data_IF_061776352362
#
_entry.id   IF_061776352362
#
_cell.length_a   1.000
_cell.length_b   1.000
_cell.length_c   1.000
_cell.angle_alpha   90.00
_cell.angle_beta   90.00
_cell.angle_gamma   90.00
#
_symmetry.space_group_name_H-M   'P 1'
#
loop_
_entity.id
_entity.type
_entity.pdbx_description
1 polymer ?
#
# COMPACT_ATOMS: atom_id res chain seq x y z
N UNK A 1 -13.51 36.33 -23.35
CA UNK A 1 -14.38 35.10 -24.17
C UNK A 1 -13.88 34.18 -23.42
N UNK A 2 -12.61 33.30 -23.93
CA UNK A 2 -12.15 31.88 -23.46
C UNK A 2 -12.36 31.53 -21.80
N UNK A 3 -12.31 32.79 -20.86
CA UNK A 3 -12.23 32.40 -19.78
C UNK A 3 -13.84 32.03 -19.54
N UNK A 4 -14.77 32.82 -19.70
CA UNK A 4 -15.96 32.76 -19.67
C UNK A 4 -16.42 31.32 -20.34
N UNK A 5 -16.74 30.95 -21.47
CA UNK A 5 -16.59 29.85 -21.82
C UNK A 5 -16.19 28.40 -21.39
N UNK A 6 -14.86 28.92 -20.62
CA UNK A 6 -14.02 27.56 -19.98
C UNK A 6 -15.28 27.69 -18.21
N UNK A 7 -15.41 28.68 -17.97
CA UNK A 7 -16.17 28.21 -17.16
C UNK A 7 -17.35 28.15 -16.82
N UNK A 8 -18.42 28.38 -17.87
CA UNK A 8 -19.30 27.68 -18.36
C UNK A 8 -19.19 26.28 -18.42
N UNK A 9 -18.28 25.38 -18.79
CA UNK A 9 -18.26 24.23 -19.24
C UNK A 9 -17.33 23.83 -17.58
N UNK A 10 -16.67 24.27 -17.26
CA UNK A 10 -16.72 23.77 -15.91
C UNK A 10 -17.28 23.49 -14.96
N UNK A 11 -18.47 24.19 -14.96
CA UNK A 11 -19.67 24.08 -13.79
C UNK A 11 -20.06 22.53 -14.04
N UNK A 12 -19.95 21.63 -15.23
CA UNK A 12 -20.48 20.32 -15.41
C UNK A 12 -19.15 19.40 -15.87
N UNK A 13 -18.00 20.08 -16.09
CA UNK A 13 -17.06 18.92 -16.97
C UNK A 13 -15.73 18.78 -16.05
N UNK A 14 -14.65 18.20 -16.29
CA UNK A 14 -13.27 18.11 -15.59
C UNK A 14 -12.61 19.19 -16.34
N UNK A 15 -11.59 19.76 -15.99
CA UNK A 15 -10.54 20.48 -16.22
C UNK A 15 -10.17 20.34 -17.43
N UNK A 16 -9.85 18.99 -17.84
CA UNK A 16 -9.18 18.12 -18.78
C UNK A 16 -10.44 18.50 -20.14
N UNK A 17 -11.60 18.03 -19.97
CA UNK A 17 -12.69 18.25 -20.12
C UNK A 17 -13.60 19.76 -20.95
N UNK A 18 -13.41 20.32 -19.67
CA UNK A 18 -13.89 22.35 -20.66
C UNK A 18 -13.11 22.35 -20.94
N UNK A 19 -11.20 22.15 -20.73
CA UNK A 19 -10.55 22.79 -22.16
C UNK A 19 -10.75 22.30 -23.31
N UNK A 20 -11.18 20.89 -23.73
CA UNK A 20 -11.17 20.57 -24.57
C UNK A 20 -12.57 21.24 -25.52
N UNK A 21 -13.62 21.44 -24.64
CA UNK A 21 -14.94 21.73 -24.80
C UNK A 21 -14.70 23.04 -25.17
N UNK A 22 -13.82 24.35 -24.60
CA UNK A 22 -13.57 25.79 -24.91
C UNK A 22 -13.21 25.47 -26.34
N UNK A 23 -11.67 24.74 -26.55
CA UNK A 23 -10.90 24.70 -27.74
C UNK A 23 -11.76 24.17 -28.65
N UNK A 24 -12.78 23.50 -28.92
CA UNK A 24 -13.59 22.77 -29.83
C UNK A 24 -14.51 24.39 -30.18
N UNK A 25 -15.21 25.23 -29.63
CA UNK A 25 -16.38 25.88 -29.00
C UNK A 25 -15.51 26.92 -30.01
N UNK A 26 -14.69 27.65 -29.61
CA UNK A 26 -13.72 28.58 -29.95
C UNK A 26 -12.70 28.36 -31.13
N UNK A 27 -12.76 27.38 -31.54
CA UNK A 27 -11.82 27.33 -32.88
C UNK A 27 -10.40 27.24 -32.00
N UNK A 28 -10.19 26.88 -31.30
CA UNK A 28 -8.94 27.04 -30.39
C UNK A 28 -7.76 25.76 -30.22
N UNK A 29 -6.30 25.98 -30.33
CA UNK A 29 -5.55 25.28 -29.25
C UNK A 29 -6.04 24.80 -28.08
N UNK A 30 -5.18 23.51 -27.59
CA UNK A 30 -5.65 23.71 -26.21
C UNK A 30 -4.33 24.16 -25.62
N UNK A 31 -3.37 24.19 -26.00
CA UNK A 31 -2.41 25.22 -25.71
C UNK A 31 -2.78 26.77 -25.59
N UNK A 32 -3.55 27.27 -26.30
CA UNK A 32 -4.08 28.71 -26.43
C UNK A 32 -5.17 28.95 -25.60
N UNK A 33 -6.14 27.90 -25.13
CA UNK A 33 -6.81 28.49 -24.45
C UNK A 33 -6.51 28.25 -22.88
N UNK A 34 -5.32 27.30 -22.32
CA UNK A 34 -4.71 26.84 -21.32
C UNK A 34 -3.71 28.19 -20.74
N UNK A 35 -3.46 29.01 -21.89
CA UNK A 35 -2.82 30.44 -21.97
C UNK A 35 -3.29 31.28 -21.15
N UNK A 36 -4.76 31.50 -21.67
CA UNK A 36 -5.60 32.21 -21.33
C UNK A 36 -6.17 32.19 -19.79
N UNK A 37 -5.98 31.06 -19.42
CA UNK A 37 -6.49 30.69 -18.22
C UNK A 37 -5.78 30.83 -16.80
N UNK A 38 -6.25 32.09 -16.09
CA UNK A 38 -5.12 32.62 -14.97
C UNK A 38 -4.89 31.73 -13.53
N UNK A 39 -5.36 30.13 -14.18
CA UNK A 39 -5.66 29.04 -12.94
C UNK A 39 -4.51 28.23 -13.40
N UNK A 40 -3.93 28.09 -12.24
CA UNK A 40 -3.02 26.62 -11.53
C UNK A 40 -4.00 25.62 -11.99
N UNK A 41 -3.46 24.60 -12.39
CA UNK A 41 -4.22 23.31 -12.82
C UNK A 41 -4.09 22.35 -11.19
N UNK A 42 -6.03 22.30 -10.98
CA UNK A 42 -6.20 21.63 -10.01
C UNK A 42 -6.62 22.59 -8.54
N UNK A 43 -6.60 24.01 -9.13
CA UNK A 43 -7.32 25.00 -7.66
C UNK A 43 -8.76 25.46 -8.20
N UNK A 44 -9.45 24.46 -9.46
CA UNK A 44 -10.59 24.86 -9.90
C UNK A 44 -11.13 23.49 -9.05
N UNK A 45 -12.42 24.06 -8.35
CA UNK A 45 -13.13 22.84 -7.62
C UNK A 45 -12.58 21.53 -7.09
N UNK A 46 -12.43 21.71 -5.66
CA UNK A 46 -12.23 20.40 -4.96
C UNK A 46 -13.10 19.20 -5.13
N UNK A 47 -13.68 18.93 -6.88
CA UNK A 47 -14.33 17.88 -6.35
C UNK A 47 -13.97 16.98 -5.61
N UNK A 48 -14.92 16.17 -4.85
CA UNK A 48 -14.38 15.21 -4.25
C UNK A 48 -14.40 14.12 -5.68
N UNK A 49 -13.02 14.05 -5.96
CA UNK A 49 -13.19 12.71 -6.51
C UNK A 49 -13.40 11.52 -6.03
N UNK A 50 -14.24 10.69 -6.57
CA UNK A 50 -14.73 9.64 -5.75
C UNK A 50 -13.50 8.52 -6.03
N UNK A 51 -13.36 8.50 -4.52
CA UNK A 51 -11.59 7.40 -3.99
C UNK A 51 -11.05 6.30 -5.46
N UNK A 52 -12.73 6.15 -6.20
CA UNK A 52 -12.71 5.00 -6.94
C UNK A 52 -12.15 5.55 -8.75
N UNK A 53 -11.24 7.07 -8.67
CA UNK A 53 -11.17 7.32 -9.69
C UNK A 53 -9.73 7.68 -9.20
N UNK A 54 -8.91 7.58 -8.38
CA UNK A 54 -7.59 8.01 -8.28
C UNK A 54 -6.73 7.46 -9.17
N UNK A 55 -6.24 7.76 -10.11
CA UNK A 55 -5.18 7.06 -10.98
C UNK A 55 -4.29 6.00 -10.26
N UNK A 56 -4.02 4.52 -10.96
CA UNK A 56 -2.85 3.65 -9.72
C UNK A 56 -1.65 4.35 -9.80
N UNK A 57 -1.48 5.35 -10.72
CA UNK A 57 0.00 6.02 -11.00
C UNK A 57 -0.23 7.12 -9.60
N UNK A 58 -1.21 8.05 -9.00
CA UNK A 58 -1.36 8.52 -7.93
C UNK A 58 -1.29 8.10 -6.64
N UNK A 59 -1.61 6.84 -6.75
CA UNK A 59 -1.78 6.37 -5.36
C UNK A 59 -0.47 5.41 -4.99
N UNK A 60 0.16 5.14 -6.26
CA UNK A 60 1.61 4.83 -6.50
C UNK A 60 2.91 5.61 -5.71
N UNK A 61 2.36 6.94 -6.14
CA UNK A 61 3.27 7.99 -5.61
C UNK A 61 3.19 8.23 -4.55
N UNK A 62 1.69 8.35 -4.11
CA UNK A 62 1.41 8.96 -2.62
C UNK A 62 2.14 8.14 -1.47
N UNK A 63 1.73 6.57 -1.69
CA UNK A 63 3.18 5.66 -0.81
C UNK A 63 3.89 5.54 -1.36
N UNK A 64 4.85 5.73 -2.43
CA UNK A 64 6.27 6.01 -2.03
C UNK A 64 6.85 7.57 -1.53
N UNK A 65 6.10 8.49 -1.72
CA UNK A 65 6.63 9.62 -0.82
C UNK A 65 6.38 8.91 0.65
N UNK A 66 4.89 8.66 1.02
CA UNK A 66 4.92 8.11 2.91
C UNK A 66 5.75 7.05 3.23
N UNK A 67 6.00 6.77 2.11
CA UNK A 67 7.12 5.65 2.57
C UNK A 67 8.87 6.19 2.69
N UNK A 68 9.22 7.10 2.17
CA UNK A 68 10.25 7.73 1.83
C UNK A 68 10.39 8.84 3.54
N UNK A 69 8.85 9.20 3.45
CA UNK A 69 9.21 9.93 5.04
C UNK A 69 9.60 9.28 6.23
N UNK A 70 9.13 8.03 6.10
CA UNK A 70 8.83 6.94 7.33
C UNK A 70 10.38 6.85 7.53
N UNK A 71 11.15 6.26 6.26
CA UNK A 71 12.44 5.55 6.32
C UNK A 71 13.28 7.38 6.57
N UNK A 72 13.24 8.29 6.04
CA UNK A 72 14.21 9.51 6.83
C UNK A 72 14.13 9.56 8.22
N UNK A 73 12.28 9.51 8.59
CA UNK A 73 12.05 9.99 10.40
C UNK A 73 11.10 8.40 10.71
N UNK A 74 11.60 7.81 11.55
CA UNK A 74 10.17 6.65 11.83
C UNK A 74 9.86 7.18 13.08
N UNK A 75 8.98 7.70 13.07
CA UNK A 75 7.79 8.07 13.69
C UNK A 75 6.73 7.26 13.67
N UNK A 76 5.85 7.69 14.66
CA UNK A 76 4.72 6.99 15.13
C UNK A 76 3.59 6.68 13.86
N UNK A 77 3.45 8.28 13.87
CA UNK A 77 2.28 8.91 12.97
C UNK A 77 2.82 8.66 11.25
N UNK A 78 4.23 8.83 10.77
CA UNK A 78 4.46 8.19 9.93
C UNK A 78 4.32 7.17 9.53
N UNK A 79 4.95 5.85 10.09
CA UNK A 79 4.49 4.69 10.32
C UNK A 79 2.74 4.18 10.15
N UNK A 80 2.10 5.27 10.91
CA UNK A 80 0.45 4.85 10.91
C UNK A 80 -0.06 5.24 8.98
N UNK A 81 0.51 6.49 8.55
CA UNK A 81 0.53 7.02 7.57
C UNK A 81 0.56 5.95 6.64
N UNK A 82 1.18 5.37 6.51
CA UNK A 82 2.18 4.58 5.71
C UNK A 82 1.28 3.19 5.81
N UNK A 83 0.97 2.27 7.06
CA UNK A 83 0.37 1.63 7.32
C UNK A 83 -1.53 1.60 6.47
N UNK A 84 -1.95 2.88 6.71
CA UNK A 84 -3.17 3.09 6.33
C UNK A 84 -3.01 2.84 4.58
N UNK A 85 -2.40 3.70 3.96
CA UNK A 85 -2.19 3.99 2.65
C UNK A 85 -1.68 2.63 1.89
N UNK A 86 -1.11 1.39 2.74
CA UNK A 86 -1.00 0.48 2.46
C UNK A 86 -2.21 -0.80 2.57
N UNK A 87 -3.04 -0.60 2.88
CA UNK A 87 -4.39 -1.19 3.23
C UNK A 87 -4.97 -2.14 2.55
N UNK A 88 -4.83 -3.29 2.35
CA UNK A 88 -5.61 -4.19 0.95
C UNK A 88 -4.51 -4.61 0.14
N UNK A 89 -3.29 -3.96 0.90
CA UNK A 89 -2.24 -4.63 -0.44
C UNK A 89 -2.22 -5.92 0.13
N UNK A 90 -1.52 -6.56 -1.25
CA UNK A 90 -0.78 -8.26 -0.77
C UNK A 90 0.79 -7.52 -0.22
N UNK A 91 1.34 -8.54 0.90
CA UNK A 91 2.48 -8.42 1.48
C UNK A 91 3.09 -10.33 1.24
N UNK A 92 4.24 -10.26 1.64
CA UNK A 92 4.20 -11.68 2.03
C UNK A 92 5.42 -11.90 3.66
N UNK A 93 4.58 -13.05 4.77
CA UNK A 93 5.47 -13.47 5.89
C UNK A 93 6.85 -13.34 5.38
N UNK A 94 7.68 -13.83 6.24
CA UNK A 94 9.27 -13.87 6.17
C UNK A 94 9.36 -15.42 5.65
N UNK A 95 8.59 -16.44 5.51
CA UNK A 95 8.11 -18.01 4.86
C UNK A 95 7.74 -17.43 3.64
N UNK A 96 7.43 -16.44 3.16
CA UNK A 96 6.77 -16.55 1.62
C UNK A 96 5.24 -16.65 1.60
N UNK A 97 4.57 -16.76 2.33
CA UNK A 97 2.85 -17.20 2.83
C UNK A 97 2.42 -15.50 2.34
N UNK A 98 1.67 -15.22 1.33
CA UNK A 98 1.43 -14.35 1.05
C UNK A 98 -0.36 -13.46 2.26
N UNK A 99 -0.63 -12.25 2.39
CA UNK A 99 -1.51 -12.01 3.70
C UNK A 99 -1.74 -10.62 3.04
N UNK A 100 -2.79 -9.84 3.15
CA UNK A 100 -3.41 -8.47 3.22
C UNK A 100 -3.72 -7.86 4.66
N UNK A 101 -4.02 -7.17 5.01
CA UNK A 101 -4.69 -6.46 6.14
C UNK A 101 -5.58 -5.51 5.74
N UNK A 102 -6.23 -5.28 6.47
CA UNK A 102 -7.35 -3.97 6.32
C UNK A 102 -7.34 -3.51 8.13
N UNK A 103 -7.95 -1.95 7.82
CA UNK A 103 -8.03 -1.06 9.18
C UNK A 103 -9.61 -0.84 9.07
N UNK A 104 -10.38 -1.12 10.29
CA UNK A 104 -11.96 -0.84 9.91
C UNK A 104 -12.20 0.56 10.80
N UNK A 105 -13.30 1.20 10.64
CA UNK A 105 -13.61 2.00 11.32
C UNK A 105 -14.16 1.84 12.29
N UNK A 106 -14.28 2.62 13.81
CA UNK A 106 -14.71 2.27 14.77
C UNK A 106 -16.36 2.84 14.86
N UNK A 107 -17.14 2.85 15.91
CA UNK A 107 -18.44 3.36 15.64
C UNK A 107 -18.55 5.01 15.51
N UNK A 108 -17.60 5.84 16.16
CA UNK A 108 -17.02 7.16 15.97
C UNK A 108 -16.83 7.44 14.37
N UNK A 109 -16.60 6.40 13.25
CA UNK A 109 -16.21 6.65 12.13
C UNK A 109 -14.65 6.57 12.16
N UNK A 110 -14.11 7.02 13.35
CA UNK A 110 -12.43 6.73 13.02
C UNK A 110 -11.41 5.38 12.68
N UNK A 111 -10.68 5.41 12.05
CA UNK A 111 -10.23 4.25 11.79
C UNK A 111 -9.58 3.56 13.47
N UNK A 112 -9.83 2.14 13.82
CA UNK A 112 -9.62 1.72 15.01
C UNK A 112 -8.01 1.25 14.70
N UNK A 113 -7.04 1.27 16.02
CA UNK A 113 -5.49 1.32 15.64
C UNK A 113 -5.35 -0.84 15.73
N UNK A 114 -5.80 -1.32 15.20
CA UNK A 114 -5.71 -2.65 14.75
C UNK A 114 -5.64 -2.78 13.40
N UNK A 115 -5.04 -3.90 12.86
CA UNK A 115 -4.32 -4.71 12.00
C UNK A 115 -5.86 -5.79 11.50
N UNK A 116 -6.42 -5.72 10.54
CA UNK A 116 -7.40 -7.06 10.37
C UNK A 116 -6.65 -7.98 9.60
N UNK A 117 -5.44 -9.03 9.82
CA UNK A 117 -5.32 -9.84 8.75
C UNK A 117 -6.09 -10.95 8.20
N UNK A 118 -5.80 -10.71 7.02
CA UNK A 118 -6.56 -11.62 5.88
C UNK A 118 -5.80 -12.78 5.40
N UNK A 119 -6.06 -13.96 6.54
CA UNK A 119 -5.31 -15.39 6.10
C UNK A 119 -6.25 -16.46 6.69
N UNK A 120 -7.21 -16.26 7.53
CA UNK A 120 -8.09 -17.71 7.85
C UNK A 120 -9.57 -17.25 7.91
N UNK A 121 -10.93 -17.50 7.77
CA UNK A 121 -12.37 -17.34 8.13
C UNK A 121 -11.74 -16.97 9.84
N UNK A 122 -11.56 -17.08 10.56
CA UNK A 122 -11.33 -16.45 12.00
C UNK A 122 -10.01 -15.59 12.09
N UNK A 123 -10.10 -14.51 11.19
CA UNK A 123 -8.72 -13.68 11.18
C UNK A 123 -8.56 -12.96 12.99
N UNK A 124 -7.29 -13.01 13.34
CA UNK A 124 -7.68 -12.32 14.75
C UNK A 124 -6.97 -10.62 14.03
N UNK A 125 -7.05 -9.69 15.03
CA UNK A 125 -6.70 -8.58 14.83
C UNK A 125 -5.41 -8.44 15.59
N UNK A 126 -4.29 -7.78 14.81
CA UNK A 126 -3.08 -7.69 14.99
C UNK A 126 -3.30 -5.88 15.77
N UNK A 127 -2.99 -5.92 17.45
CA UNK A 127 -2.76 -4.40 17.93
C UNK A 127 -1.79 -3.87 17.62
N UNK A 128 -2.26 -2.68 17.45
CA UNK A 128 -0.99 -1.28 17.26
C UNK A 128 0.57 -1.01 17.94
N UNK A 129 -0.42 -1.46 19.33
CA UNK A 129 1.22 -1.57 20.37
C UNK A 129 1.94 -2.80 19.70
N UNK A 130 1.77 -3.84 19.29
CA UNK A 130 2.84 -4.72 18.66
C UNK A 130 3.39 -4.13 17.84
N UNK A 131 2.96 -3.67 16.87
CA UNK A 131 3.86 -2.74 15.62
C UNK A 131 4.40 -1.61 16.15
N UNK A 132 4.39 -0.79 17.33
CA UNK A 132 5.24 -0.02 17.97
C UNK A 132 6.45 -0.10 18.67
N UNK A 133 5.79 -1.56 19.42
CA UNK A 133 6.89 -2.14 20.05
C UNK A 133 8.19 -2.98 19.13
N UNK A 134 7.47 -3.13 18.04
CA UNK A 134 8.53 -3.91 17.05
C UNK A 134 9.38 -2.89 16.61
N UNK A 135 8.57 -1.88 16.13
CA UNK A 135 9.30 -0.95 15.63
C UNK A 135 10.09 0.19 16.54
N UNK A 136 10.18 0.43 18.00
CA UNK A 136 11.26 0.54 19.25
C UNK A 136 12.31 -0.61 19.20
N UNK A 137 11.99 -1.94 18.86
CA UNK A 137 13.30 -2.84 18.87
C UNK A 137 14.22 -2.31 17.81
N UNK A 138 13.47 -2.30 16.46
CA UNK A 138 14.85 -1.89 15.63
C UNK A 138 15.20 -0.78 15.96
N UNK A 139 15.19 -0.16 16.67
CA UNK A 139 16.13 0.83 17.15
C UNK A 139 17.20 0.73 17.85
N UNK A 140 16.85 -0.22 18.64
CA UNK A 140 17.96 -1.18 19.29
C UNK A 140 18.77 -2.50 19.11
N UNK A 141 18.17 -3.30 18.14
CA UNK A 141 19.03 -4.32 17.32
C UNK A 141 19.45 -3.89 16.04
N UNK A 142 19.12 -2.82 15.75
CA UNK A 142 19.28 -2.48 14.17
C UNK A 142 18.61 -2.63 12.90
N UNK A 143 18.78 -2.24 11.63
CA UNK A 143 18.06 -2.18 10.48
C UNK A 143 18.10 -3.87 10.33
N UNK A 144 19.75 -4.35 10.16
CA UNK A 144 19.60 -5.54 9.80
C UNK A 144 18.72 -6.65 10.86
N UNK A 145 18.16 -7.21 10.05
CA UNK A 145 17.28 -8.58 11.12
C UNK A 145 17.08 -9.66 9.85
N UNK A 146 17.90 -10.64 10.63
CA UNK A 146 17.58 -11.97 10.28
C UNK A 146 16.22 -12.71 10.13
N UNK A 147 15.84 -12.57 11.03
CA UNK A 147 14.47 -13.08 11.35
C UNK A 147 13.36 -12.66 12.07
N UNK A 148 12.11 -13.03 12.17
CA UNK A 148 11.24 -12.18 12.69
C UNK A 148 11.29 -11.97 14.30
N UNK A 149 12.15 -13.45 14.93
CA UNK A 149 11.86 -13.28 16.24
C UNK A 149 13.16 -12.58 16.79
N UNK A 150 13.79 -11.80 16.06
CA UNK A 150 15.04 -10.97 16.78
C UNK A 150 14.45 -9.39 16.97
N UNK A 151 13.31 -9.36 16.12
CA UNK A 151 12.60 -8.51 16.64
C UNK A 151 11.92 -8.00 18.21
N UNK A 152 12.11 -9.30 18.98
CA UNK A 152 11.37 -9.47 19.98
C UNK A 152 10.07 -10.97 19.82
N UNK A 153 9.38 -11.38 20.88
CA UNK A 153 8.41 -12.45 21.07
C UNK A 153 6.93 -11.43 20.89
N UNK A 154 6.99 -10.91 20.08
CA UNK A 154 5.90 -10.24 19.54
C UNK A 154 4.81 -10.67 19.32
N UNK A 155 3.54 -10.95 19.34
CA UNK A 155 2.18 -11.12 19.08
C UNK A 155 2.42 -11.22 17.39
N UNK A 156 2.26 -11.60 16.46
CA UNK A 156 2.26 -11.25 14.91
C UNK A 156 3.25 -10.60 14.59
N UNK A 157 4.52 -10.95 14.90
CA UNK A 157 5.45 -10.07 14.51
C UNK A 157 6.14 -10.56 13.03
N UNK A 158 5.63 -12.11 12.61
CA UNK A 158 6.09 -12.34 11.59
C UNK A 158 5.44 -11.95 9.98
N UNK A 159 4.05 -11.49 10.16
CA UNK A 159 3.50 -10.01 9.30
C UNK A 159 4.03 -8.90 9.77
N UNK A 160 4.39 -8.42 10.98
CA UNK A 160 5.15 -6.98 10.90
C UNK A 160 6.29 -6.76 10.36
N UNK A 161 7.34 -7.84 10.40
CA UNK A 161 8.61 -8.08 9.49
C UNK A 161 7.79 -8.18 8.33
N UNK A 162 7.16 -8.83 7.87
CA UNK A 162 6.99 -8.05 5.64
C UNK A 162 6.37 -7.13 5.90
N UNK A 163 5.90 -6.54 6.46
CA UNK A 163 5.35 -5.06 6.52
C UNK A 163 6.91 -4.23 6.27
N UNK A 164 7.40 -4.15 7.52
CA UNK A 164 8.69 -3.50 7.61
C UNK A 164 9.97 -3.84 6.69
N UNK A 165 9.73 -4.72 6.07
CA UNK A 165 10.46 -4.86 4.84
C UNK A 165 10.47 -4.57 3.91
N UNK A 166 8.75 -4.56 3.29
CA UNK A 166 8.52 -4.18 2.49
C UNK A 166 8.74 -2.30 2.26
N UNK A 167 8.44 -2.15 3.73
CA UNK A 167 8.67 -0.51 3.94
C UNK A 167 10.17 0.02 4.39
N UNK A 168 10.77 -0.85 4.06
CA UNK A 168 12.46 -0.72 4.15
C UNK A 168 12.71 -0.56 5.20
N UNK A 169 12.57 -0.77 6.61
CA UNK A 169 12.66 -0.34 7.52
C UNK A 169 13.45 -1.30 8.30
N UNK A 170 13.77 -2.45 7.59
CA UNK A 170 14.37 -3.59 7.69
C UNK A 170 15.03 -4.12 6.81
N UNK A 171 16.43 -4.63 6.62
CA UNK A 171 17.19 -5.20 5.49
C UNK A 171 17.41 -6.94 6.12
N UNK A 172 16.97 -7.49 5.06
CA UNK A 172 17.27 -9.13 5.28
C UNK A 172 19.12 -9.30 4.57
N UNK A 173 19.63 -9.57 6.05
CA UNK A 173 21.31 -10.22 5.78
C UNK A 173 21.18 -11.23 4.31
N UNK A 174 21.76 -11.20 2.93
CA UNK A 174 22.22 -12.06 1.99
C UNK A 174 22.03 -13.27 2.45
N UNK A 175 22.75 -14.02 3.52
CA UNK A 175 22.73 -15.55 4.00
C UNK A 175 21.55 -15.64 4.44
N UNK A 176 20.66 -14.64 4.27
CA UNK A 176 19.40 -15.15 5.05
C UNK A 176 18.24 -15.37 3.60
N UNK A 177 18.43 -14.67 2.18
CA UNK A 177 17.86 -14.11 1.71
C UNK A 177 18.17 -15.76 0.61
N UNK A 178 18.88 -16.91 0.51
CA UNK A 178 19.24 -17.46 0.25
C UNK A 178 18.53 -19.22 0.62
N UNK A 179 18.55 -18.60 2.30
CA UNK A 179 17.58 -20.05 2.78
C UNK A 179 16.28 -19.88 3.07
N UNK A 180 15.61 -18.32 2.38
CA UNK A 180 13.93 -18.30 2.17
C UNK A 180 13.74 -18.95 0.58
N UNK A 181 14.71 -18.63 -0.27
CA UNK A 181 14.41 -19.10 -1.35
C UNK A 181 14.57 -20.81 -1.23
N UNK A 182 15.33 -21.56 -0.58
CA UNK A 182 15.43 -23.09 -0.37
C UNK A 182 13.96 -23.62 0.34
N UNK A 183 13.59 -23.19 1.02
CA UNK A 183 12.08 -23.27 1.78
C UNK A 183 11.25 -23.66 0.91
N UNK A 184 11.58 -22.70 0.39
CA UNK A 184 9.95 -22.16 -1.16
C UNK A 184 10.20 -23.14 -2.51
N UNK A 185 11.21 -23.95 -2.30
CA UNK A 185 11.44 -24.70 -3.31
C UNK A 185 11.14 -26.23 -2.87
N UNK A 186 11.30 -26.44 -1.52
CA UNK A 186 11.38 -27.65 -0.18
C UNK A 186 9.70 -27.50 -0.45
N UNK A 187 9.04 -26.91 -0.16
CA UNK A 187 8.04 -27.20 0.19
C UNK A 187 6.75 -27.06 -0.95
N UNK A 188 7.24 -26.69 -1.88
CA UNK A 188 6.62 -26.86 -3.57
C UNK A 188 6.48 -28.22 -4.13
N UNK A 189 8.13 -28.72 -3.43
CA UNK A 189 8.53 -30.13 -3.92
C UNK A 189 7.54 -31.72 -3.01
N UNK A 190 7.56 -31.08 -1.63
CA UNK A 190 6.72 -31.92 -1.10
C UNK A 190 5.51 -31.91 -1.63
N UNK A 191 5.13 -30.40 -1.74
CA UNK A 191 3.25 -30.93 -2.14
C UNK A 191 2.67 -31.51 -3.46
N UNK A 192 3.77 -31.47 -4.41
CA UNK A 192 4.03 -32.05 -5.68
C UNK A 192 4.03 -33.33 -5.46
N UNK A 193 4.96 -33.79 -4.48
CA UNK A 193 4.99 -35.33 -4.22
C UNK A 193 3.49 -35.64 -3.15
N UNK A 194 2.77 -34.79 -2.88
CA UNK A 194 1.85 -35.72 -2.05
C UNK A 194 0.35 -35.36 -2.99
N UNK A 195 0.53 -34.76 -3.64
CA UNK A 195 -0.72 -34.23 -4.75
C UNK A 195 -0.24 -35.93 -6.03
N UNK A 196 0.78 -36.08 -6.23
CA UNK A 196 0.80 -37.92 -7.13
C UNK A 196 0.66 -38.75 -6.54
N UNK A 197 0.93 -38.48 -5.30
CA UNK A 197 0.95 -39.54 -4.34
C UNK A 197 -0.39 -40.55 -4.01
N UNK A 198 -1.47 -38.97 -3.81
CA UNK A 198 -2.68 -39.75 -4.14
C UNK A 198 -3.58 -39.76 -5.06
N UNK A 199 -2.94 -39.15 -6.16
CA UNK A 199 -3.85 -39.31 -7.42
C UNK A 199 -3.16 -40.57 -8.04
N UNK A 200 -2.29 -41.78 -7.31
CA UNK A 200 -1.81 -43.01 -7.56
C UNK A 200 -2.73 -44.25 -6.37
N UNK A 201 -3.11 -43.44 -5.41
CA UNK A 201 -3.81 -44.33 -4.84
C UNK A 201 -5.71 -44.38 -5.54
N UNK A 202 -6.18 -43.57 -5.83
CA UNK A 202 -7.42 -43.33 -6.44
C UNK A 202 -7.51 -44.35 -7.74
N UNK A 203 -6.07 -44.48 -8.22
CA UNK A 203 -6.31 -45.26 -9.27
C UNK A 203 -6.00 -46.74 -8.88
N UNK A 204 -6.13 -47.19 -8.29
CA UNK A 204 -6.20 -48.90 -7.78
C UNK A 204 -7.37 -49.06 -6.99
#
# INVERSE_FOLDING_TARGET
MVQRTFNDYRETQSYKDAVLSTASALKLSKASVTSYLPYEKGVYFPREVPVEKISVGAERQRRYRAVRKLRTEPTEEHLWEVVLLYSGVRFKTYSGLPFTYEIRKGRNGQYTKELWIDRRENSKSLAWSSVLLTLNNIKEVGAVVDRPKALGDIRGVTYIYGMFYRFGLIDIPETAKGRSRKRVAEGTSENEKQLKGEKRRLKR
#
